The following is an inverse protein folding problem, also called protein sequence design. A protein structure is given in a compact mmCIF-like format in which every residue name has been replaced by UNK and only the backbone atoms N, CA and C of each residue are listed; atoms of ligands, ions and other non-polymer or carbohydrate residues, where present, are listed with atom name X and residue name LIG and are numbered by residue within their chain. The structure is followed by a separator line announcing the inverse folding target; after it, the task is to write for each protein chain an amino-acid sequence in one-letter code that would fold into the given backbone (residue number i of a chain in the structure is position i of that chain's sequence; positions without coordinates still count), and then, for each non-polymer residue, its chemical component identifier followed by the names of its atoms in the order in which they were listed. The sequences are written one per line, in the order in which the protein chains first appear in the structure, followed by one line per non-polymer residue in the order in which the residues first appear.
data_IF_644095125273
#
_entry.id   IF_644095125273
#
_cell.length_a   1.000
_cell.length_b   1.000
_cell.length_c   1.000
_cell.angle_alpha   90.00
_cell.angle_beta   90.00
_cell.angle_gamma   90.00
#
_symmetry.space_group_name_H-M   'P 1'
#
loop_
_entity.id
_entity.type
_entity.pdbx_description
1 polymer ?
#
# COMPACT_ATOMS: atom_id res chain seq x y z
N UNK A 1 -7.90 7.00 3.25
CA UNK A 1 -8.89 5.88 2.53
C UNK A 1 -7.66 4.84 2.16
N UNK A 2 -8.26 3.59 2.23
CA UNK A 2 -7.37 2.61 1.40
C UNK A 2 -7.50 2.38 0.31
N UNK A 3 -6.85 1.59 -0.73
CA UNK A 3 -7.26 0.78 -2.12
C UNK A 3 -7.32 -0.14 -1.76
N UNK A 4 -8.73 -0.56 -1.98
CA UNK A 4 -9.75 -1.54 -1.83
C UNK A 4 -9.96 -2.16 -3.09
N UNK A 5 -10.52 -3.58 -3.18
CA UNK A 5 -10.71 -4.42 -4.17
C UNK A 5 -11.38 -3.34 -5.57
N UNK A 6 -11.00 -3.82 -7.12
CA UNK A 6 -11.49 -3.57 -8.19
C UNK A 6 -10.90 -1.71 -8.38
N UNK A 7 -9.62 -2.18 -7.90
CA UNK A 7 -8.53 -1.20 -8.44
C UNK A 7 -7.47 -1.49 -9.02
N UNK A 8 -6.85 -0.76 -9.78
CA UNK A 8 -5.27 -1.12 -10.48
C UNK A 8 -4.53 -1.09 -8.99
N UNK A 9 -4.45 -0.69 -8.00
CA UNK A 9 -3.68 -0.81 -7.28
C UNK A 9 -3.77 -1.93 -6.77
N UNK A 10 -4.87 -2.77 -6.36
CA UNK A 10 -4.95 -4.10 -5.86
C UNK A 10 -4.74 -4.99 -6.86
N UNK A 11 -4.99 -4.95 -8.27
CA UNK A 11 -3.79 -5.80 -9.35
C UNK A 11 -2.55 -5.64 -9.02
N UNK A 12 -1.99 -4.57 -8.83
CA UNK A 12 -0.72 -4.48 -9.12
C UNK A 12 0.28 -4.88 -7.77
N UNK A 13 -0.66 -4.37 -6.38
CA UNK A 13 -0.41 -5.44 -5.00
C UNK A 13 0.09 -6.92 -5.20
N UNK A 14 -1.14 -7.62 -5.91
CA UNK A 14 -0.88 -8.81 -6.42
C UNK A 14 0.01 -9.36 -7.18
N UNK A 15 0.15 -8.79 -8.05
CA UNK A 15 1.70 -8.61 -9.24
C UNK A 15 2.59 -8.42 -8.55
N UNK A 16 2.91 -7.65 -7.66
CA UNK A 16 3.70 -7.23 -6.71
C UNK A 16 4.01 -8.28 -5.82
N UNK A 17 3.27 -9.56 -5.56
CA UNK A 17 2.94 -10.74 -4.51
C UNK A 17 2.99 -10.38 -2.87
N UNK A 18 1.55 -8.85 -2.92
CA UNK A 18 1.03 -9.26 -1.75
C UNK A 18 -0.11 -9.65 -1.67
N UNK A 19 -0.70 -9.88 -0.49
CA UNK A 19 -2.59 -9.81 -0.55
C UNK A 19 -2.75 -8.50 0.16
N UNK A 20 -3.86 -8.21 -0.94
CA UNK A 20 -4.93 -6.81 0.15
C UNK A 20 -5.78 -7.17 0.64
N UNK A 21 -5.07 -6.95 2.43
CA UNK A 21 -6.71 -7.26 3.26
C UNK A 21 -7.62 -6.78 3.07
N UNK A 22 -8.10 -5.36 2.14
CA UNK A 22 -9.32 -4.43 1.99
C UNK A 22 -9.84 -5.35 1.54
N UNK A 23 -11.18 -5.74 1.85
CA UNK A 23 -12.02 -6.87 0.75
C UNK A 23 -13.02 -5.64 0.13
N UNK A 24 -13.39 -4.52 1.01
CA UNK A 24 -14.28 -3.32 0.34
C UNK A 24 -13.96 -3.14 -0.88
N UNK A 25 -14.45 -2.75 -2.24
CA UNK A 25 -14.48 -1.90 -3.32
C UNK A 25 -13.93 -0.65 -3.41
N UNK A 26 -13.22 -0.35 -4.35
CA UNK A 26 -12.75 1.22 -4.93
C UNK A 26 -11.50 1.48 -3.68
N UNK A 27 -12.27 2.84 -2.88
CA UNK A 27 -11.34 3.59 -2.04
C UNK A 27 -12.10 4.01 -0.89
N UNK A 28 -11.88 2.53 -0.18
CA UNK A 28 -13.09 3.02 1.56
C UNK A 28 -12.09 3.90 2.28
N UNK A 29 -12.94 4.05 3.31
CA UNK A 29 -12.51 5.44 4.47
C UNK A 29 -12.50 4.41 5.66
N UNK A 30 -11.41 4.44 5.97
CA UNK A 30 -11.12 3.15 6.93
C UNK A 30 -11.30 4.05 8.30
N UNK A 31 -11.78 3.81 9.65
CA UNK A 31 -11.41 3.99 10.55
C UNK A 31 -10.24 3.48 11.15
N UNK A 32 -9.64 4.04 12.58
CA UNK A 32 -8.57 3.40 12.64
C UNK A 32 -8.84 1.89 13.32
N UNK A 33 -10.18 1.98 14.46
CA UNK A 33 -10.18 0.28 14.55
C UNK A 33 -10.44 -0.25 13.68
N UNK A 34 -11.11 0.15 12.54
CA UNK A 34 -10.79 -1.28 10.89
C UNK A 34 -9.61 -1.47 10.81
N UNK A 35 -8.60 -0.44 10.70
CA UNK A 35 -7.72 -0.57 10.35
C UNK A 35 -6.77 -1.48 11.63
N UNK A 36 -6.98 -1.51 12.59
CA UNK A 36 -6.24 -2.10 13.50
C UNK A 36 -7.05 -4.03 13.41
N UNK A 37 -8.21 -3.93 12.98
CA UNK A 37 -8.92 -5.09 12.93
C UNK A 37 -8.58 -5.62 11.67
N UNK A 38 -7.97 -5.22 10.60
CA UNK A 38 -7.56 -5.70 9.42
C UNK A 38 -6.27 -6.58 9.71
N UNK A 39 -5.44 -6.42 10.80
CA UNK A 39 -4.46 -6.93 11.37
C UNK A 39 -3.26 -7.22 9.86
N UNK A 40 -2.80 -6.00 9.09
CA UNK A 40 -1.88 -6.46 8.49
C UNK A 40 -0.65 -6.56 8.48
N UNK A 41 0.16 -7.68 7.85
CA UNK A 41 1.89 -7.62 7.69
C UNK A 41 2.96 -6.10 7.65
N UNK A 42 2.38 -5.87 6.54
CA UNK A 42 2.91 -4.12 6.18
C UNK A 42 1.95 -3.15 5.12
N UNK A 43 2.44 -2.26 6.04
CA UNK A 43 1.36 -0.75 5.62
C UNK A 43 2.21 -0.16 4.47
N UNK A 44 1.72 0.03 3.28
CA UNK A 44 2.70 0.79 2.37
C UNK A 44 2.09 2.21 1.80
N UNK A 45 2.53 3.02 2.07
CA UNK A 45 2.20 4.80 2.17
C UNK A 45 2.50 5.23 0.87
N UNK A 46 1.57 5.55 0.39
CA UNK A 46 1.99 5.75 -1.22
C UNK A 46 3.09 7.45 -1.17
N UNK A 47 3.61 7.64 -2.43
CA UNK A 47 4.50 9.20 -2.27
C UNK A 47 3.41 9.34 -3.32
N UNK A 48 2.88 9.05 -3.96
CA UNK A 48 1.63 9.87 -5.01
C UNK A 48 0.33 8.98 -4.98
N UNK A 49 -0.49 9.19 -5.69
CA UNK A 49 -1.01 10.96 -5.59
C UNK A 49 -1.01 11.90 -4.27
N UNK A 50 -0.88 11.26 -3.04
CA UNK A 50 -1.00 11.87 -1.58
C UNK A 50 0.50 11.32 -1.11
N UNK A 51 1.73 12.33 -0.66
CA UNK A 51 2.60 12.24 -0.45
C UNK A 51 2.92 11.94 1.51
N UNK A 52 2.88 11.25 1.90
CA UNK A 52 2.50 10.55 3.44
C UNK A 52 4.12 11.08 3.83
N UNK A 53 3.83 12.44 4.56
CA UNK A 53 5.22 12.60 5.85
C UNK A 53 5.20 11.52 6.68
N UNK A 54 6.35 11.73 7.42
CA UNK A 54 6.92 11.47 8.64
C UNK A 54 5.72 11.21 9.47
N UNK A 55 4.74 11.87 10.09
CA UNK A 55 3.98 12.01 10.77
C UNK A 55 3.00 11.06 10.88
N UNK A 56 2.73 10.74 9.81
CA UNK A 56 1.57 9.81 9.26
C UNK A 56 1.95 8.41 9.51
N UNK A 57 3.54 8.19 9.10
CA UNK A 57 3.87 7.12 9.40
C UNK A 57 4.38 6.88 11.02
N UNK A 58 4.53 8.17 11.26
CA UNK A 58 4.50 7.47 13.10
C UNK A 58 3.09 7.06 13.28
N UNK A 59 2.09 8.00 13.09
CA UNK A 59 0.70 7.73 13.47
C UNK A 59 0.00 6.49 13.00
N UNK A 60 0.52 5.79 12.12
CA UNK A 60 -0.06 4.12 11.37
C UNK A 60 1.17 3.67 12.43
N UNK A 61 2.14 3.90 12.83
CA UNK A 61 3.46 2.48 13.73
C UNK A 61 2.41 2.89 15.09
N UNK A 62 2.47 3.87 15.62
CA UNK A 62 1.39 3.71 16.69
C UNK A 62 0.46 3.26 17.03
N UNK A 63 -0.27 2.79 15.68
CA UNK A 63 -1.63 2.38 15.76
C UNK A 63 -1.46 0.88 15.51
N UNK A 64 -0.58 0.47 14.92
CA UNK A 64 -0.03 -1.22 14.37
C UNK A 64 1.54 -1.24 15.04
N UNK A 65 1.36 -1.56 16.07
CA UNK A 65 3.20 -1.42 16.69
C UNK A 65 4.23 -2.92 16.75
N UNK A 66 2.70 -3.99 15.33
CA UNK A 66 3.50 -5.09 14.82
C UNK A 66 3.50 -5.10 13.89
N UNK A 67 3.14 -3.90 12.71
CA UNK A 67 3.26 -4.08 11.22
C UNK A 67 4.40 -3.63 10.44
N UNK A 68 4.84 -3.63 9.81
CA UNK A 68 6.09 -2.94 8.95
C UNK A 68 4.99 -1.65 8.20
N UNK A 69 5.53 0.09 8.85
CA UNK A 69 4.77 1.22 8.11
C UNK A 69 5.94 1.46 7.15
N UNK A 70 5.88 1.47 5.67
CA UNK A 70 7.25 1.86 4.50
C UNK A 70 6.48 2.92 3.75
N UNK A 71 6.99 3.59 3.46
CA UNK A 71 6.69 4.62 2.04
C UNK A 71 6.67 3.73 0.47
N UNK A 72 6.36 3.57 -0.23
CA UNK A 72 5.86 2.98 -1.31
C UNK A 72 6.24 4.31 -2.82
N UNK A 73 6.84 4.20 -3.96
CA UNK A 73 6.65 4.93 -4.82
C UNK A 73 5.18 4.65 -5.60
N UNK A 74 4.29 5.62 -5.34
CA UNK A 74 2.48 5.34 -5.99
C UNK A 74 2.55 5.59 -7.02
N UNK A 75 3.34 5.60 -8.03
CA UNK A 75 3.21 5.40 -9.60
C UNK A 75 3.78 4.12 -9.83
N UNK A 76 4.28 2.84 -9.41
CA UNK A 76 4.90 1.90 -9.19
C UNK A 76 3.44 1.68 -9.21
N UNK A 77 2.22 1.75 -8.42
CA UNK A 77 0.91 0.94 -7.96
C UNK A 77 0.21 1.46 -8.65
N UNK A 78 0.42 2.79 -9.01
CA UNK A 78 -1.29 3.36 -9.70
C UNK A 78 -1.49 3.90 -11.12
N UNK A 79 -0.04 4.21 -11.64
CA UNK A 79 0.22 4.86 -13.05
C UNK A 79 0.27 3.62 -14.13
N UNK A 80 -0.32 3.28 -15.34
CA UNK A 80 -0.85 2.59 -16.28
C UNK A 80 0.20 3.23 -17.36
N UNK A 81 0.59 2.38 -18.40
CA UNK A 81 1.30 2.25 -19.70
C UNK A 81 3.06 2.50 -19.59
N UNK A 82 4.03 2.83 -20.16
CA UNK A 82 4.66 3.08 -20.71
C UNK A 82 5.80 2.69 -19.37
N UNK A 83 6.13 3.09 -17.66
CA UNK A 83 6.00 2.91 -16.49
C UNK A 83 5.46 1.69 -15.75
N UNK A 84 4.80 0.82 -16.67
CA UNK A 84 4.70 -0.62 -16.05
C UNK A 84 6.02 -1.80 -16.21
N UNK A 85 6.61 -1.32 -17.43
CA UNK A 85 8.12 -1.87 -17.53
C UNK A 85 9.55 -1.50 -16.11
N UNK A 86 9.04 -0.49 -15.59
CA UNK A 86 9.59 0.16 -14.60
C UNK A 86 8.79 -0.96 -13.14
N UNK A 87 7.46 -1.12 -12.92
CA UNK A 87 7.01 -1.65 -11.98
C UNK A 87 7.66 -2.64 -11.22
N UNK A 88 7.46 -3.81 -12.49
CA UNK A 88 8.25 -5.16 -11.62
C UNK A 88 9.77 -5.30 -11.31
N UNK A 89 10.52 -4.43 -11.98
CA UNK A 89 12.13 -4.44 -10.97
C UNK A 89 11.63 -3.59 -9.46
N UNK A 90 11.00 -2.54 -9.47
CA UNK A 90 10.67 -2.71 -8.82
C UNK A 90 10.32 -2.75 -7.66
N UNK A 91 9.33 -3.83 -8.03
CA UNK A 91 8.54 -4.55 -6.75
C UNK A 91 9.09 -5.74 -6.57
N UNK A 92 10.14 -6.44 -7.29
CA UNK A 92 11.62 -7.31 -6.74
C UNK A 92 11.95 -6.84 -5.60
N UNK A 93 12.77 -5.50 -6.11
CA UNK A 93 13.62 -4.38 -5.32
C UNK A 93 12.59 -4.53 -3.76
N UNK A 94 11.50 -3.95 -3.95
CA UNK A 94 10.96 -3.72 -2.79
C UNK A 94 10.02 -4.99 -1.76
N UNK A 95 10.09 -6.06 -2.24
CA UNK A 95 10.02 -7.38 -1.95
C UNK A 95 11.21 -8.44 -1.11
N UNK A 96 12.37 -7.52 -1.56
CA UNK A 96 14.02 -8.19 -0.80
C UNK A 96 14.18 -7.39 0.13
N UNK A 97 13.43 -6.39 0.37
CA UNK A 97 13.69 -5.45 1.60
C UNK A 97 12.73 -6.06 2.97
N UNK A 98 11.57 -6.71 2.45
CA UNK A 98 10.56 -7.82 3.32
C UNK A 98 11.40 -9.10 4.13
#
# INVERSE_FOLDING_TARGET
MAAGNDTFIHTMLQEAGYTNVIEEARYPVLTPQRIMELDPDVVLLSSEPYPFAEKHIEEITMLLPGCRVRTADGTMFSWYGSRLRQAWNYFQLLRKND
#
